data_IF_998877580197
#
_entry.id   IF_998877580197
#
_cell.length_a   1.000
_cell.length_b   1.000
_cell.length_c   1.000
_cell.angle_alpha   90.00
_cell.angle_beta   90.00
_cell.angle_gamma   90.00
#
_symmetry.space_group_name_H-M   'P 1'
#
loop_
_entity.id
_entity.type
_entity.pdbx_description
1 polymer ?
#
# COMPACT_ATOMS: atom_id res chain seq x y z
N UNK A 1 18.13 15.49 0.00
CA UNK A 1 17.40 15.50 1.88
C UNK A 1 16.67 14.42 1.50
N UNK A 2 16.74 13.05 2.56
CA UNK A 2 15.26 12.45 2.57
C UNK A 2 14.15 13.52 2.91
N UNK A 3 13.05 13.64 2.76
CA UNK A 3 12.08 13.52 2.93
C UNK A 3 10.79 12.65 3.34
N UNK A 4 9.90 13.24 4.26
CA UNK A 4 8.74 12.11 5.19
C UNK A 4 8.03 12.09 4.05
N UNK A 5 7.21 11.33 3.42
CA UNK A 5 5.81 10.43 2.71
C UNK A 5 5.13 10.35 3.08
N UNK A 6 4.02 9.99 3.53
CA UNK A 6 2.49 9.28 3.50
C UNK A 6 1.85 9.02 2.03
N UNK A 7 1.14 7.95 2.59
CA UNK A 7 -0.18 7.41 1.56
C UNK A 7 -1.47 6.92 2.70
N UNK A 8 -2.45 7.60 2.44
CA UNK A 8 -3.61 6.98 2.82
C UNK A 8 -4.19 5.95 1.91
N UNK A 9 -4.38 4.83 2.41
CA UNK A 9 -5.15 3.47 1.73
C UNK A 9 -6.01 2.93 2.08
N UNK A 10 -7.26 3.65 1.44
CA UNK A 10 -8.72 2.60 1.15
C UNK A 10 -8.62 1.99 0.90
N UNK A 11 -9.39 0.95 1.92
CA UNK A 11 -10.29 -0.86 1.46
C UNK A 11 -11.63 -0.57 1.54
N UNK A 12 -12.21 -0.82 -0.17
CA UNK A 12 -13.37 -0.90 -0.57
C UNK A 12 -13.73 -1.97 -1.65
N UNK A 13 -12.60 -3.46 -1.45
CA UNK A 13 -12.43 -4.65 -2.14
C UNK A 13 -13.83 -5.34 -1.77
N UNK A 14 -14.59 -5.31 -0.42
CA UNK A 14 -15.48 -5.84 0.33
C UNK A 14 -14.96 -6.88 1.32
N UNK A 15 -13.55 -6.89 1.07
CA UNK A 15 -12.53 -8.49 1.75
C UNK A 15 -11.73 -7.60 3.28
N UNK A 16 -11.37 -8.45 3.81
CA UNK A 16 -10.27 -8.13 4.60
C UNK A 16 -8.65 -7.83 4.15
N UNK A 17 -8.15 -7.07 4.28
CA UNK A 17 -6.89 -6.95 3.90
C UNK A 17 -5.65 -7.25 5.18
N UNK A 18 -5.07 -8.39 4.48
CA UNK A 18 -4.15 -9.00 5.58
C UNK A 18 -3.21 -8.64 5.77
N UNK A 19 -2.45 -8.39 4.40
CA UNK A 19 -0.82 -8.01 4.14
C UNK A 19 -0.77 -6.65 3.39
N UNK A 20 -0.41 -5.52 3.59
CA UNK A 20 0.20 -4.54 2.85
C UNK A 20 1.91 -4.85 2.88
N UNK A 21 2.29 -4.52 1.66
CA UNK A 21 3.20 -4.47 1.15
C UNK A 21 4.05 -3.25 0.72
N UNK A 22 4.98 -2.48 1.05
CA UNK A 22 5.19 -0.62 0.29
C UNK A 22 6.38 -0.89 0.25
N UNK A 23 7.22 -0.44 -1.10
CA UNK A 23 8.59 -0.39 -1.60
C UNK A 23 8.92 0.31 -2.26
N UNK A 24 10.04 1.41 -2.82
CA UNK A 24 10.20 1.98 -3.37
C UNK A 24 10.45 1.54 -4.79
N UNK A 25 9.36 2.62 -5.86
CA UNK A 25 9.36 1.59 -6.87
C UNK A 25 10.17 1.83 -7.98
N UNK A 26 11.85 1.71 -7.18
CA UNK A 26 12.96 1.17 -7.89
C UNK A 26 13.46 -0.34 -7.37
N UNK A 27 12.74 -0.17 -6.43
CA UNK A 27 13.38 -1.94 -5.27
C UNK A 27 12.85 -2.87 -6.73
N UNK A 28 13.69 -3.88 -6.49
CA UNK A 28 13.20 -5.32 -7.42
C UNK A 28 12.69 -6.25 -6.48
N UNK A 29 12.27 -6.02 -4.89
CA UNK A 29 11.77 -7.11 -4.06
C UNK A 29 10.75 -6.10 -3.16
N UNK A 30 9.80 -6.50 -2.58
CA UNK A 30 8.96 -6.06 -1.74
C UNK A 30 9.88 -5.66 -0.11
N UNK A 31 9.49 -5.07 0.26
CA UNK A 31 9.83 -4.76 1.70
C UNK A 31 8.69 -5.81 2.75
N UNK A 32 9.05 -5.21 4.40
CA UNK A 32 8.20 -5.92 5.05
C UNK A 32 6.38 -5.78 4.91
N UNK A 33 5.70 -6.59 5.51
CA UNK A 33 4.42 -6.10 5.63
C UNK A 33 4.18 -4.77 6.76
N UNK A 34 3.67 -3.49 6.31
CA UNK A 34 3.28 -2.33 7.11
C UNK A 34 2.02 -2.77 7.67
N UNK A 35 1.35 -3.69 8.09
CA UNK A 35 -0.10 -3.66 8.75
C UNK A 35 0.68 -4.10 10.46
N UNK A 36 1.44 -5.25 9.77
CA UNK A 36 2.16 -5.97 11.34
C UNK A 36 1.46 -6.86 11.88
N UNK A 37 0.22 -6.96 13.26
CA UNK A 37 -0.34 -7.41 13.55
C UNK A 37 -1.94 -7.11 13.32
N UNK A 38 -2.04 -6.00 12.70
CA UNK A 38 -3.11 -5.12 12.44
C UNK A 38 -3.69 -5.38 10.80
N UNK A 39 -5.21 -5.45 10.73
CA UNK A 39 -5.83 -5.79 9.12
C UNK A 39 -6.13 -4.59 9.13
N UNK A 40 -6.48 -4.37 7.57
CA UNK A 40 -6.87 -3.30 7.09
C UNK A 40 -8.68 -4.38 6.40
N UNK A 41 -9.76 -3.32 7.43
CA UNK A 41 -10.85 -3.88 7.03
C UNK A 41 -11.66 -3.40 6.08
N UNK A 42 -12.78 -3.41 4.98
CA UNK A 42 -13.17 -2.84 4.30
C UNK A 42 -14.19 -1.87 4.78
N UNK A 43 -13.96 -0.77 3.79
CA UNK A 43 -14.48 0.90 4.46
C UNK A 43 -13.61 1.46 4.96
N UNK A 44 -12.17 0.93 5.81
CA UNK A 44 -11.52 1.38 6.38
C UNK A 44 -10.00 2.07 5.84
N UNK A 45 -9.26 3.34 6.65
CA UNK A 45 -8.38 3.58 5.89
C UNK A 45 -7.19 3.88 6.40
N UNK A 46 -6.18 2.72 5.89
CA UNK A 46 -4.86 3.16 7.34
C UNK A 46 -3.78 4.26 6.41
N UNK A 47 -3.31 4.68 7.52
CA UNK A 47 -2.08 6.07 6.83
C UNK A 47 -0.59 4.66 6.69
N UNK A 48 -0.12 4.75 5.66
CA UNK A 48 1.60 4.31 6.02
C UNK A 48 2.17 5.31 6.43
N UNK A 49 2.94 5.43 7.08
CA UNK A 49 3.91 6.75 7.12
C UNK A 49 5.65 6.47 6.18
N UNK A 50 6.29 6.85 5.34
CA UNK A 50 7.57 6.57 4.28
C UNK A 50 8.79 7.43 5.03
N UNK A 51 9.67 7.15 6.04
CA UNK A 51 10.40 8.24 6.46
C UNK A 51 11.66 7.29 5.54
N UNK A 52 12.74 8.32 5.55
CA UNK A 52 14.11 8.00 4.90
C UNK A 52 14.08 7.73 3.44
N UNK A 53 13.57 8.35 2.89
CA UNK A 53 13.33 8.14 1.35
C UNK A 53 13.56 9.31 0.67
N UNK A 54 14.18 9.10 -0.60
CA UNK A 54 14.55 10.70 -1.44
C UNK A 54 13.83 10.88 -2.65
N UNK A 55 12.72 9.89 -3.01
CA UNK A 55 11.51 9.95 -4.07
C UNK A 55 10.54 9.45 -3.43
N UNK A 56 9.30 9.89 -3.95
CA UNK A 56 7.95 9.76 -3.63
C UNK A 56 7.35 8.61 -4.64
N UNK A 57 8.03 7.86 -5.52
CA UNK A 57 7.43 6.55 -6.14
C UNK A 57 7.63 5.66 -5.28
N UNK A 58 6.56 4.69 -5.36
CA UNK A 58 6.73 3.38 -4.23
C UNK A 58 5.72 2.23 -5.23
N UNK A 59 5.90 1.49 -5.15
CA UNK A 59 4.86 -0.06 -5.44
C UNK A 59 4.04 -0.45 -4.31
N UNK A 60 3.03 -0.77 -4.34
CA UNK A 60 2.10 -0.95 -3.18
C UNK A 60 1.17 -2.31 -3.52
N UNK A 61 1.64 -3.04 -2.91
CA UNK A 61 0.94 -4.24 -2.83
C UNK A 61 -0.25 -4.79 -1.63
N UNK A 62 -1.77 -5.36 -2.15
CA UNK A 62 -2.39 -5.61 -0.65
C UNK A 62 -2.73 -7.24 -1.03
N UNK A 63 -2.72 -8.10 -0.11
CA UNK A 63 -3.37 -9.30 -0.01
C UNK A 63 -4.34 -9.25 0.46
N UNK A 64 -5.78 -9.90 0.38
CA UNK A 64 -6.77 -9.99 1.06
C UNK A 64 -6.68 -11.26 1.67
N UNK A 65 -7.55 -11.50 2.26
CA UNK A 65 -8.30 -12.63 2.94
C UNK A 65 -8.25 -14.37 2.30
N UNK A 66 -8.97 -14.19 1.22
CA UNK A 66 -8.55 -14.88 0.09
C UNK A 66 -7.30 -15.27 -0.34
N UNK A 67 -6.19 -14.58 -0.22
CA UNK A 67 -4.77 -14.48 -0.74
C UNK A 67 -5.25 -13.87 -2.34
N UNK A 68 -6.30 -13.38 -2.46
CA UNK A 68 -6.08 -12.33 -3.62
C UNK A 68 -5.06 -11.48 -3.24
N UNK A 69 -4.81 -10.61 -5.10
CA UNK A 69 -4.06 -9.41 -4.59
C UNK A 69 -4.11 -7.72 -5.68
N UNK A 70 -3.71 -7.26 -4.99
CA UNK A 70 -3.95 -6.23 -5.86
C UNK A 70 -2.77 -5.30 -5.71
N UNK A 71 -2.18 -4.72 -6.84
CA UNK A 71 -0.56 -4.62 -6.86
C UNK A 71 -1.02 -3.17 -7.76
N UNK A 72 -0.28 -2.05 -7.09
CA UNK A 72 -0.11 -0.53 -7.97
C UNK A 72 1.36 -0.72 -7.81
N UNK A 73 1.90 0.03 -9.15
CA UNK A 73 3.31 0.15 -9.50
C UNK A 73 3.37 1.45 -10.02
N UNK A 74 4.68 2.40 -9.29
CA UNK A 74 4.94 3.33 -9.22
C UNK A 74 4.31 4.29 -9.00
N UNK A 75 3.68 4.40 -7.95
CA UNK A 75 2.69 5.61 -7.47
C UNK A 75 3.44 6.75 -6.61
N UNK A 76 2.82 8.30 -7.00
CA UNK A 76 3.46 9.07 -6.82
C UNK A 76 2.96 9.50 -5.33
N UNK A 77 3.40 8.64 -3.82
CA UNK A 77 2.85 9.23 -2.95
C UNK A 77 2.72 10.37 -2.41
N UNK A 78 3.49 11.21 -2.88
CA UNK A 78 3.02 12.95 -2.70
C UNK A 78 2.27 13.67 -2.95
N UNK A 79 1.41 12.93 -3.71
CA UNK A 79 0.23 13.76 -4.07
C UNK A 79 -0.69 12.44 -4.47
N UNK A 80 -1.21 11.85 -4.62
CA UNK A 80 -2.02 10.68 -4.27
C UNK A 80 -2.47 9.66 -3.25
N UNK A 81 -3.39 9.61 -2.66
CA UNK A 81 -3.86 8.00 -1.93
C UNK A 81 -4.61 7.03 -2.83
N UNK A 82 -4.45 6.20 -2.57
CA UNK A 82 -4.88 4.48 -3.01
C UNK A 82 -6.33 4.51 -2.17
N UNK A 83 -7.07 4.23 -2.89
CA UNK A 83 -8.55 3.10 -2.95
C UNK A 83 -8.40 1.71 -3.69
N UNK A 84 -8.34 1.14 -3.03
CA UNK A 84 -8.72 -0.27 -3.66
C UNK A 84 -9.88 -0.77 -3.64
N UNK A 85 -9.94 -1.19 -4.82
CA UNK A 85 -11.57 -1.92 -5.40
C UNK A 85 -11.37 -3.52 -5.86
N UNK A 86 -12.11 -3.94 -6.25
CA UNK A 86 -12.12 -5.24 -7.15
C UNK A 86 -11.46 -5.35 -8.59
N UNK A 87 -11.28 -3.86 -9.29
CA UNK A 87 -11.15 -3.19 -10.18
C UNK A 87 -9.36 -3.52 -10.43
N UNK A 88 -8.79 -3.65 -9.18
CA UNK A 88 -7.68 -3.75 -9.45
C UNK A 88 -6.82 -5.29 -8.82
N UNK A 89 -7.99 -6.07 -9.14
CA UNK A 89 -7.48 -7.54 -8.65
C UNK A 89 -6.40 -7.54 -10.13
N UNK A 90 -5.39 -8.14 -9.62
CA UNK A 90 -4.22 -8.97 -10.52
C UNK A 90 -4.68 -10.20 -10.56
#
# INVERSE_FOLDING_TARGET
MAADYYVDITNRTGYTIYYMYVSPGSSKSWEEDVLGSDVLMNGDTQRVTLTGYTNPYFDIRLVDEDNDRYTFWNVDVSTQDIIVTLDHLD
#
